data_IF_557016972503
#
_entry.id   IF_557016972503
#
_cell.length_a   1.000
_cell.length_b   1.000
_cell.length_c   1.000
_cell.angle_alpha   90.00
_cell.angle_beta   90.00
_cell.angle_gamma   90.00
#
_symmetry.space_group_name_H-M   'P 1'
#
loop_
_entity.id
_entity.type
_entity.pdbx_description
1 polymer ?
#
# COMPACT_ATOMS: atom_id res chain seq x y z
N UNK A 1 -13.05 -1.21 8.14
CA UNK A 1 -13.71 -2.22 7.40
C UNK A 1 -13.54 -2.34 6.06
N UNK A 2 -13.57 -3.12 4.76
CA UNK A 2 -13.87 -2.57 3.60
C UNK A 2 -15.35 -3.07 2.69
N UNK A 3 -15.54 -1.69 2.15
CA UNK A 3 -16.82 -1.52 2.21
C UNK A 3 -17.07 -2.55 0.64
N UNK A 4 -17.22 -3.76 0.61
CA UNK A 4 -17.44 -4.75 -0.34
C UNK A 4 -18.81 -4.40 -1.32
N UNK A 5 -19.62 -3.88 -0.67
CA UNK A 5 -20.74 -3.13 -1.84
C UNK A 5 -20.51 -1.95 -2.70
N UNK A 6 -19.58 -1.33 -2.55
CA UNK A 6 -18.97 -0.05 -2.92
C UNK A 6 -17.91 -0.89 -4.25
N UNK A 7 -17.34 -1.54 -3.66
CA UNK A 7 -16.45 -2.27 -4.37
C UNK A 7 -17.34 -2.84 -5.66
N UNK A 8 -18.29 -3.59 -5.77
CA UNK A 8 -18.89 -4.38 -6.49
C UNK A 8 -19.41 -3.18 -6.78
N UNK A 9 -19.99 -2.30 -6.82
CA UNK A 9 -20.71 -1.38 -7.54
C UNK A 9 -19.52 -0.24 -8.60
N UNK A 10 -18.74 -0.60 -7.99
CA UNK A 10 -17.24 0.38 -8.72
C UNK A 10 -16.46 -0.95 -9.89
N UNK A 11 -17.26 -1.90 -9.59
CA UNK A 11 -16.66 -3.21 -11.06
C UNK A 11 -15.31 -3.84 -10.21
N UNK A 12 -14.83 -3.13 -8.74
CA UNK A 12 -13.28 -3.34 -8.58
C UNK A 12 -13.62 -5.20 -8.21
N UNK A 13 -12.00 -5.53 -8.41
CA UNK A 13 -12.01 -7.01 -8.07
C UNK A 13 -11.84 -7.15 -6.93
N UNK A 14 -12.97 -8.25 -5.92
CA UNK A 14 -13.64 -8.43 -4.80
C UNK A 14 -12.97 -9.94 -4.98
N UNK A 15 -12.57 -10.58 -5.98
CA UNK A 15 -12.23 -11.79 -5.43
C UNK A 15 -10.92 -12.53 -4.86
N UNK A 16 -10.97 -13.28 -3.79
CA UNK A 16 -9.77 -13.29 -3.12
C UNK A 16 -8.26 -13.65 -3.50
N UNK A 17 -8.42 -14.17 -4.74
CA UNK A 17 -6.91 -14.15 -5.31
C UNK A 17 -6.11 -12.61 -5.50
N UNK A 18 -6.86 -11.94 -6.39
CA UNK A 18 -6.74 -10.55 -6.28
C UNK A 18 -6.40 -9.80 -5.58
N UNK A 19 -7.13 -9.83 -3.95
CA UNK A 19 -6.51 -9.04 -2.95
C UNK A 19 -5.69 -10.28 -2.51
N UNK A 20 -5.46 -11.18 -2.39
CA UNK A 20 -4.30 -11.71 -1.65
C UNK A 20 -3.28 -11.67 -2.58
N UNK A 21 -3.07 -11.70 -3.91
CA UNK A 21 -2.12 -11.16 -4.61
C UNK A 21 -1.73 -9.82 -4.78
N UNK A 22 -2.00 -9.03 -4.52
CA UNK A 22 -2.08 -7.32 -4.04
C UNK A 22 -1.59 -7.49 -2.67
N UNK A 23 -2.22 -8.15 -1.65
CA UNK A 23 -1.12 -7.88 -0.42
C UNK A 23 0.14 -8.73 -0.45
N UNK A 24 0.52 -9.72 -1.23
CA UNK A 24 1.70 -10.23 -1.67
C UNK A 24 2.52 -8.95 -1.86
N UNK A 25 2.02 -8.67 -3.13
CA UNK A 25 2.80 -7.58 -3.62
C UNK A 25 3.42 -6.41 -3.02
N UNK A 26 2.18 -5.52 -2.28
CA UNK A 26 2.36 -4.39 -1.46
C UNK A 26 2.60 -4.62 0.16
N UNK A 27 2.29 -5.78 0.63
CA UNK A 27 2.86 -5.86 2.08
C UNK A 27 4.28 -7.31 2.42
N UNK A 28 3.60 -8.04 1.58
CA UNK A 28 5.21 -9.27 2.22
C UNK A 28 6.20 -8.77 1.40
N UNK A 29 6.38 -8.25 0.24
CA UNK A 29 7.23 -8.28 -0.39
C UNK A 29 8.51 -6.90 0.49
N UNK A 30 7.97 -6.52 1.69
CA UNK A 30 9.18 -5.45 2.29
C UNK A 30 8.96 -5.57 3.99
N UNK A 31 7.78 -6.22 4.24
CA UNK A 31 7.10 -5.97 5.59
C UNK A 31 7.15 -7.79 6.65
N UNK A 32 7.05 -8.66 5.23
CA UNK A 32 7.24 -10.08 5.75
C UNK A 32 8.31 -10.53 5.42
N UNK A 33 9.53 -10.03 5.24
CA UNK A 33 11.12 -10.21 4.89
C UNK A 33 11.39 -11.01 6.04
N UNK A 34 12.59 -11.73 5.93
CA UNK A 34 13.60 -12.36 7.11
C UNK A 34 14.04 -11.22 7.93
N UNK A 35 13.95 -11.15 9.21
CA UNK A 35 14.58 -10.32 10.06
C UNK A 35 13.86 -8.90 9.78
N UNK A 36 13.25 -8.30 9.34
CA UNK A 36 12.16 -7.52 9.89
C UNK A 36 11.34 -6.83 11.12
N UNK A 37 12.08 -6.15 11.60
CA UNK A 37 11.42 -5.86 12.63
C UNK A 37 10.81 -4.16 12.56
N UNK A 38 9.63 -3.95 13.14
CA UNK A 38 8.74 -2.61 12.88
C UNK A 38 7.91 -2.26 13.97
N UNK A 39 8.05 -1.25 14.03
CA UNK A 39 6.76 -0.32 15.28
C UNK A 39 5.94 -0.29 14.14
N UNK A 40 4.75 -0.59 15.01
CA UNK A 40 3.26 -0.34 14.13
C UNK A 40 3.31 1.06 13.63
N UNK A 41 3.54 2.29 13.97
CA UNK A 41 3.88 3.46 13.21
C UNK A 41 4.74 4.40 12.16
N UNK A 42 5.86 2.93 11.86
CA UNK A 42 6.34 2.80 11.12
C UNK A 42 6.33 2.18 9.86
N UNK A 43 5.63 0.80 10.36
CA UNK A 43 5.29 0.17 9.62
C UNK A 43 4.08 0.73 8.35
N UNK A 44 3.06 1.20 9.11
CA UNK A 44 2.11 2.14 8.30
C UNK A 44 2.96 2.84 7.36
N UNK A 45 3.72 3.72 7.68
CA UNK A 45 4.55 5.36 6.87
C UNK A 45 4.80 4.03 5.63
N UNK A 46 5.66 3.30 6.27
CA UNK A 46 6.38 2.63 4.94
C UNK A 46 5.01 1.80 3.96
N UNK A 47 4.14 1.54 4.07
CA UNK A 47 3.19 1.12 3.36
C UNK A 47 2.17 2.38 2.43
N UNK A 48 2.38 3.34 3.35
CA UNK A 48 1.76 4.12 2.18
C UNK A 48 2.94 4.72 1.42
N UNK A 49 4.21 4.70 1.65
CA UNK A 49 5.52 5.01 0.65
C UNK A 49 5.51 3.89 -0.51
N UNK A 50 5.15 2.33 -0.55
CA UNK A 50 4.74 1.58 -1.25
C UNK A 50 3.63 1.72 -2.21
N UNK A 51 2.23 1.89 -1.44
CA UNK A 51 1.35 2.41 -2.44
C UNK A 51 1.60 3.27 -3.10
N UNK A 52 2.32 4.69 -2.51
CA UNK A 52 2.23 5.68 -3.82
C UNK A 52 3.48 5.44 -4.43
N UNK A 53 4.37 4.60 -4.46
CA UNK A 53 5.20 4.07 -5.53
C UNK A 53 4.42 3.58 -6.42
N UNK A 54 3.79 2.35 -6.14
CA UNK A 54 2.98 1.57 -7.10
C UNK A 54 1.98 2.25 -7.79
N UNK A 55 1.22 3.66 -7.45
CA UNK A 55 0.32 4.71 -7.94
C UNK A 55 1.11 5.08 -8.58
N UNK A 56 2.33 5.61 -8.78
CA UNK A 56 3.16 6.42 -9.61
C UNK A 56 3.08 7.65 -8.84
N UNK A 57 2.99 7.88 -7.98
CA UNK A 57 3.00 8.98 -6.98
C UNK A 57 4.67 9.39 -6.25
N UNK A 58 5.26 8.93 -6.50
CA UNK A 58 6.77 8.96 -6.26
C UNK A 58 7.42 10.07 -6.02
N UNK A 59 7.74 10.80 -7.11
CA UNK A 59 7.79 11.89 -7.71
C UNK A 59 7.26 12.79 -6.69
N UNK A 60 5.90 12.96 -7.03
CA UNK A 60 4.94 13.96 -6.55
C UNK A 60 4.77 14.40 -5.31
N UNK A 61 5.52 12.99 -4.38
CA UNK A 61 5.19 12.96 -3.26
C UNK A 61 6.50 13.62 -2.75
N UNK A 62 7.60 13.10 -2.91
CA UNK A 62 8.80 13.90 -2.96
C UNK A 62 9.05 15.24 -2.75
N UNK A 63 8.81 15.54 -4.28
CA UNK A 63 8.30 17.26 -5.01
C UNK A 63 7.78 17.93 -3.54
N UNK A 64 6.49 17.48 -3.23
CA UNK A 64 5.67 18.18 -2.35
C UNK A 64 6.02 18.31 -0.29
N UNK A 65 7.69 17.01 -0.76
CA UNK A 65 7.83 17.01 1.07
C UNK A 65 9.01 17.89 0.81
N UNK A 66 9.53 18.19 -0.22
CA UNK A 66 10.75 19.07 -0.14
C UNK A 66 10.31 20.82 -0.02
N UNK A 67 8.98 20.88 -1.15
CA UNK A 67 8.54 22.18 -0.91
C UNK A 67 8.02 22.92 0.57
N UNK A 68 7.53 21.39 1.14
CA UNK A 68 7.18 21.91 2.90
C UNK A 68 8.16 21.87 3.95
N UNK A 69 9.45 21.63 3.47
CA UNK A 69 10.44 21.85 4.17
C UNK A 69 11.44 22.27 4.04
#
# INVERSE_FOLDING_TARGET
>A
MMNYKSALDKGLPIGSGEIESSLKAVVQKRLKIAEALWKTENANAMLNLRIGRLNSYWEAYWNSYKAAA
#
